data_IF_107452383877
#
_entry.id   IF_107452383877
#
_cell.length_a   1.000
_cell.length_b   1.000
_cell.length_c   1.000
_cell.angle_alpha   90.00
_cell.angle_beta   90.00
_cell.angle_gamma   90.00
#
_symmetry.space_group_name_H-M   'P 1'
#
loop_
_entity.id
_entity.type
_entity.pdbx_description
1 polymer ?
#
# COMPACT_ATOMS: atom_id res chain seq x y z
N UNK A 1 3.63 29.58 -12.21
CA UNK A 1 2.56 29.16 -11.24
C UNK A 1 1.62 27.95 -10.81
N UNK A 2 1.96 26.45 -9.73
CA UNK A 2 1.87 25.85 -9.00
C UNK A 2 3.07 24.61 -8.77
N UNK A 3 3.74 24.81 -9.28
CA UNK A 3 5.06 23.86 -8.89
C UNK A 3 4.97 23.26 -7.21
N UNK A 4 4.56 24.08 -6.35
CA UNK A 4 4.58 24.03 -5.04
C UNK A 4 3.45 23.56 -4.26
N UNK A 5 2.12 23.15 -5.37
CA UNK A 5 0.69 23.38 -4.73
C UNK A 5 0.18 21.97 -5.65
N UNK A 6 0.71 21.23 -6.47
CA UNK A 6 0.47 20.13 -7.29
C UNK A 6 1.21 18.90 -6.18
N UNK A 7 0.34 18.01 -6.38
CA UNK A 7 1.04 16.56 -6.36
C UNK A 7 1.30 16.27 -4.40
N UNK A 8 -0.20 16.96 -3.89
CA UNK A 8 -0.02 16.80 -1.96
C UNK A 8 -0.07 15.29 -1.90
N UNK A 9 -0.85 14.72 -2.74
CA UNK A 9 -1.10 12.93 -2.66
C UNK A 9 0.12 12.90 -2.58
N UNK A 10 0.65 12.58 -3.36
CA UNK A 10 2.09 12.09 -3.28
C UNK A 10 2.88 12.17 -1.75
N UNK A 11 2.84 13.46 -1.88
CA UNK A 11 3.77 13.80 -0.64
C UNK A 11 2.97 13.11 0.73
N UNK A 12 1.98 12.88 0.74
CA UNK A 12 0.97 12.14 1.82
C UNK A 12 1.36 10.72 1.89
N UNK A 13 1.52 9.77 0.40
CA UNK A 13 1.54 8.57 0.51
C UNK A 13 2.61 8.07 -0.07
N UNK A 14 3.68 8.45 -0.78
CA UNK A 14 4.55 8.04 -1.32
C UNK A 14 5.62 7.58 -0.75
N UNK A 15 7.12 7.52 -1.83
CA UNK A 15 8.39 6.49 -0.99
C UNK A 15 8.88 7.66 0.22
N UNK A 16 9.04 7.10 1.12
CA UNK A 16 9.35 7.82 2.31
C UNK A 16 11.09 8.55 1.98
N UNK A 17 11.06 9.41 2.31
CA UNK A 17 12.25 10.86 2.57
C UNK A 17 11.82 11.12 4.02
N UNK A 18 12.78 10.73 5.10
CA UNK A 18 12.77 10.81 6.61
C UNK A 18 13.55 11.79 7.37
N UNK A 19 12.95 13.11 7.54
CA UNK A 19 13.89 13.99 7.80
C UNK A 19 14.23 14.88 6.98
N UNK A 20 15.20 15.76 7.18
CA UNK A 20 16.35 17.20 6.96
C UNK A 20 17.30 16.30 5.79
N UNK A 21 17.34 16.43 4.65
CA UNK A 21 19.03 16.26 3.79
C UNK A 21 19.06 17.25 2.93
N UNK A 22 20.70 17.40 2.51
CA UNK A 22 20.56 17.99 1.24
C UNK A 22 20.45 17.73 0.03
N UNK A 23 20.33 16.22 -0.48
CA UNK A 23 19.28 15.66 -1.65
C UNK A 23 17.55 16.18 -1.41
N UNK A 24 16.83 16.17 -0.75
CA UNK A 24 15.41 16.47 -0.72
C UNK A 24 14.76 17.39 0.03
N UNK A 25 15.90 18.82 0.64
CA UNK A 25 15.69 19.57 1.29
C UNK A 25 14.89 19.42 3.37
N UNK A 26 15.08 20.58 3.65
CA UNK A 26 14.67 20.18 5.54
C UNK A 26 13.45 19.61 5.71
N UNK A 27 12.52 19.71 4.42
CA UNK A 27 11.10 18.99 5.42
C UNK A 27 11.37 17.66 5.51
N UNK A 28 12.29 17.13 4.51
CA UNK A 28 11.79 15.89 3.65
C UNK A 28 10.85 16.17 2.87
N UNK A 29 10.25 14.63 1.69
CA UNK A 29 9.41 15.35 0.63
C UNK A 29 8.18 14.28 1.00
N UNK A 30 8.46 13.26 1.70
CA UNK A 30 7.14 12.55 2.20
C UNK A 30 6.69 12.23 3.25
N UNK A 31 5.77 12.22 3.50
CA UNK A 31 5.30 11.74 5.07
C UNK A 31 4.79 10.65 5.19
N UNK A 32 4.66 9.71 3.72
CA UNK A 32 3.97 8.17 4.01
C UNK A 32 2.81 7.94 4.91
N UNK A 33 2.26 8.42 4.80
CA UNK A 33 0.76 8.21 6.35
C UNK A 33 -0.18 7.03 5.61
N UNK A 34 -0.73 7.00 3.94
CA UNK A 34 -1.16 5.85 3.37
C UNK A 34 -0.28 4.78 3.56
N UNK A 35 -0.36 3.46 4.14
CA UNK A 35 0.78 2.41 4.31
C UNK A 35 0.20 1.17 3.70
N UNK A 36 0.69 0.60 2.79
CA UNK A 36 0.59 -1.31 2.13
C UNK A 36 0.92 -1.80 3.25
N UNK A 37 0.30 -3.62 3.05
CA UNK A 37 0.39 -4.13 4.02
C UNK A 37 1.33 -5.52 4.12
N UNK A 38 1.38 -6.45 4.34
CA UNK A 38 2.61 -7.71 4.21
C UNK A 38 1.84 -8.57 3.43
N UNK A 39 0.24 -8.44 3.35
CA UNK A 39 -0.68 -9.67 2.83
C UNK A 39 -0.39 -9.00 1.84
N UNK A 40 -0.59 -7.71 1.22
CA UNK A 40 -0.50 -7.42 0.05
C UNK A 40 0.54 -7.67 -0.62
N UNK A 41 1.68 -7.23 -0.37
CA UNK A 41 3.03 -7.38 -0.75
C UNK A 41 3.88 -9.13 -0.94
N UNK A 42 2.99 -9.67 -0.06
CA UNK A 42 3.30 -11.12 -0.47
C UNK A 42 2.15 -11.76 -0.96
N UNK A 43 0.95 -11.28 -1.45
CA UNK A 43 0.39 -11.47 -2.78
C UNK A 43 0.65 -11.32 -4.05
N UNK A 44 1.43 -10.65 -3.98
CA UNK A 44 2.28 -10.84 -5.96
C UNK A 44 2.95 -11.91 -5.87
N UNK A 45 2.84 -12.85 -7.36
CA UNK A 45 3.45 -13.76 -7.18
C UNK A 45 4.91 -13.70 -8.30
N UNK A 46 6.04 -14.55 -8.17
CA UNK A 46 7.16 -14.30 -9.04
C UNK A 46 6.66 -13.73 -10.31
N UNK A 47 7.72 -12.60 -10.74
CA UNK A 47 7.69 -12.03 -11.60
C UNK A 47 7.02 -10.82 -12.15
N UNK A 48 5.94 -11.11 -11.34
CA UNK A 48 5.36 -9.41 -10.89
C UNK A 48 5.54 -8.11 -10.95
N UNK A 49 6.27 -7.24 -11.53
CA UNK A 49 6.92 -6.18 -11.89
C UNK A 49 6.36 -5.19 -10.73
N UNK A 50 4.88 -5.12 -10.63
CA UNK A 50 3.74 -4.48 -9.68
C UNK A 50 4.33 -4.24 -8.29
N UNK A 51 4.77 -5.20 -7.91
CA UNK A 51 5.02 -5.63 -6.64
C UNK A 51 6.22 -4.26 -6.04
N UNK A 52 7.60 -4.28 -6.93
CA UNK A 52 8.14 -3.68 -6.28
C UNK A 52 8.26 -2.33 -6.73
N UNK A 53 7.52 -1.51 -8.27
CA UNK A 53 6.75 -0.28 -8.15
C UNK A 53 5.99 -0.24 -7.18
N UNK A 54 5.07 -0.71 -6.56
CA UNK A 54 3.86 0.02 -5.87
C UNK A 54 4.53 -0.19 -4.64
N UNK A 55 5.01 -1.39 -3.93
CA UNK A 55 5.26 -1.19 -2.10
C UNK A 55 7.06 -0.78 -2.08
N UNK A 56 7.28 -0.09 -0.98
CA UNK A 56 8.62 0.23 -1.01
C UNK A 56 8.87 -0.51 0.41
N UNK A 57 9.90 -1.19 0.52
CA UNK A 57 10.06 -1.51 2.01
C UNK A 57 11.20 -1.11 2.49
N UNK A 58 12.28 -0.12 1.98
CA UNK A 58 12.85 0.81 2.11
C UNK A 58 12.69 2.25 2.61
N UNK A 59 13.10 3.20 3.14
CA UNK A 59 13.13 4.95 2.85
C UNK A 59 14.70 5.22 3.12
N UNK A 60 14.50 6.60 2.67
CA UNK A 60 15.31 7.59 2.77
C UNK A 60 15.49 8.24 4.25
N UNK A 61 16.80 8.50 4.68
CA UNK A 61 16.86 8.96 6.10
C UNK A 61 18.55 9.15 6.58
N UNK A 62 18.50 9.82 7.66
CA UNK A 62 19.41 10.01 7.96
C UNK A 62 19.84 9.42 9.77
N UNK A 63 20.37 8.15 9.28
CA UNK A 63 20.91 7.02 10.33
C UNK A 63 21.28 7.98 11.81
N UNK A 64 20.79 7.57 13.12
CA UNK A 64 20.79 7.72 13.72
C UNK A 64 21.99 7.68 14.65
N UNK A 65 22.80 7.15 14.26
CA UNK A 65 24.30 6.62 14.31
C UNK A 65 25.26 7.33 14.10
N UNK A 66 25.63 6.97 12.40
CA UNK A 66 26.78 7.80 11.44
C UNK A 66 26.36 9.17 11.67
N UNK A 67 24.71 9.64 11.25
CA UNK A 67 24.82 10.72 10.54
C UNK A 67 24.84 11.18 9.40
N UNK A 68 25.11 9.40 8.93
CA UNK A 68 25.08 9.46 7.42
C UNK A 68 23.44 9.51 6.87
N UNK A 69 23.19 10.12 5.79
CA UNK A 69 22.39 10.16 4.78
C UNK A 69 21.94 8.85 3.78
N UNK A 70 21.31 8.23 4.11
CA UNK A 70 21.02 6.35 3.14
C UNK A 70 19.98 6.10 3.01
N UNK A 71 19.49 5.23 2.18
CA UNK A 71 18.72 4.17 2.01
C UNK A 71 18.74 3.26 3.23
N UNK A 72 17.50 3.06 4.02
CA UNK A 72 17.57 2.07 4.97
C UNK A 72 16.71 1.09 4.88
N UNK A 73 16.57 -0.06 4.92
CA UNK A 73 15.04 -1.43 4.95
C UNK A 73 14.63 -1.33 6.41
N UNK A 74 13.16 -1.29 6.39
CA UNK A 74 11.82 -0.71 7.28
C UNK A 74 12.38 -1.64 8.25
N UNK A 75 12.54 -2.98 8.56
CA UNK A 75 12.30 -3.94 9.45
C UNK A 75 10.96 -4.72 9.33
N UNK A 76 10.75 -5.24 10.36
CA UNK A 76 9.55 -6.04 10.82
C UNK A 76 8.42 -4.87 10.76
N UNK A 77 8.03 -4.47 9.78
CA UNK A 77 6.73 -3.46 9.52
C UNK A 77 5.48 -3.62 8.73
N UNK A 78 4.36 -4.99 9.22
CA UNK A 78 3.81 -5.42 8.08
C UNK A 78 2.68 -4.71 7.81
N UNK A 79 2.70 -3.60 8.23
CA UNK A 79 1.25 -2.67 8.19
C UNK A 79 1.55 -0.84 7.94
N UNK A 80 2.76 -1.00 7.50
CA UNK A 80 3.84 0.43 7.38
C UNK A 80 4.51 0.78 6.25
N UNK A 81 4.16 -0.55 4.92
CA UNK A 81 5.27 -0.18 3.57
C UNK A 81 4.62 1.05 2.69
N UNK A 82 5.51 1.81 2.26
CA UNK A 82 4.95 2.91 1.77
C UNK A 82 4.87 2.66 0.22
N UNK A 83 4.08 3.90 -0.39
CA UNK A 83 3.79 3.51 -1.78
C UNK A 83 4.87 3.85 -2.96
N UNK A 84 5.39 3.08 -3.12
CA UNK A 84 6.67 3.80 -4.13
C UNK A 84 5.99 4.21 -5.91
N UNK A 85 4.97 4.00 -6.11
CA UNK A 85 4.04 4.98 -7.16
C UNK A 85 4.20 6.26 -7.44
N UNK A 86 3.88 6.94 -5.87
CA UNK A 86 4.54 7.86 -5.95
C UNK A 86 5.65 8.52 -5.64
N UNK A 87 6.67 7.93 -6.06
CA UNK A 87 8.43 8.28 -6.17
C UNK A 87 8.90 9.60 -6.08
N UNK A 88 9.29 9.91 -5.13
CA UNK A 88 9.70 11.32 -5.09
C UNK A 88 11.32 11.13 -5.94
N UNK A 89 12.46 10.41 -5.68
CA UNK A 89 13.05 10.39 -6.50
C UNK A 89 13.24 10.59 -7.76
N UNK A 90 11.99 10.32 -8.76
CA UNK A 90 11.64 10.52 -9.93
C UNK A 90 11.41 11.04 -10.23
N UNK A 91 11.45 12.24 -9.38
CA UNK A 91 10.94 13.90 -9.93
C UNK A 91 12.54 15.02 -9.34
N UNK A 92 13.44 14.20 -9.58
CA UNK A 92 14.51 14.86 -9.30
C UNK A 92 15.64 15.32 -10.88
N UNK A 93 14.59 14.87 -11.60
CA UNK A 93 15.21 15.31 -13.27
C UNK A 93 14.53 16.57 -13.81
N UNK A 94 13.47 16.74 -12.98
CA UNK A 94 12.50 18.28 -13.25
C UNK A 94 13.19 19.18 -12.24
N UNK A 95 14.48 19.67 -12.80
CA UNK A 95 15.24 20.75 -12.62
C UNK A 95 14.38 22.17 -11.80
N UNK A 96 13.33 22.04 -11.83
CA UNK A 96 12.72 23.46 -11.47
C UNK A 96 11.74 23.16 -10.34
N UNK A 97 11.49 21.46 -9.94
CA UNK A 97 10.70 21.72 -8.94
C UNK A 97 11.73 21.32 -8.26
N UNK A 98 13.03 20.35 -8.66
CA UNK A 98 13.90 19.75 -7.86
C UNK A 98 15.02 21.54 -6.99
N UNK A 99 15.31 22.48 -7.25
CA UNK A 99 15.54 23.38 -7.07
C UNK A 99 14.35 24.49 -6.15
N UNK A 100 13.17 24.42 -6.45
CA UNK A 100 12.07 24.58 -5.13
C UNK A 100 11.94 24.08 -3.94
N UNK A 101 12.64 22.53 -3.95
CA UNK A 101 12.40 21.87 -3.37
C UNK A 101 13.85 21.85 -1.92
N UNK A 102 15.52 22.20 -2.90
CA UNK A 102 16.12 22.39 -2.20
C UNK A 102 16.53 23.75 -1.37
N UNK A 103 15.73 24.78 -2.13
CA UNK A 103 15.43 26.16 -1.40
C UNK A 103 14.57 26.44 -0.45
N UNK A 104 13.54 25.33 -0.31
CA UNK A 104 12.55 25.73 1.17
C UNK A 104 12.21 25.33 2.35
N UNK A 105 12.78 26.24 3.03
CA UNK A 105 12.48 25.10 4.58
C UNK A 105 10.87 24.81 5.45
N UNK A 106 10.02 25.35 4.16
CA UNK A 106 8.80 24.94 4.01
C UNK A 106 8.63 23.51 3.14
N UNK A 107 7.17 22.81 3.27
CA UNK A 107 7.08 21.84 2.77
C UNK A 107 6.65 21.97 1.36
N UNK A 108 7.55 21.58 0.43
CA UNK A 108 7.07 21.05 -0.99
C UNK A 108 6.19 20.05 -1.69
N UNK A 109 5.30 19.98 -2.20
CA UNK A 109 4.47 19.08 -3.00
C UNK A 109 5.15 17.90 -4.24
N UNK A 110 4.98 17.02 -4.27
CA UNK A 110 6.01 16.13 -5.34
C UNK A 110 5.79 16.88 -6.64
N UNK A 111 4.67 17.40 -7.02
CA UNK A 111 4.66 17.92 -8.60
C UNK A 111 4.35 16.76 -9.09
N UNK A 112 3.88 15.34 -8.42
CA UNK A 112 3.40 13.94 -9.67
C UNK A 112 1.95 14.37 -9.55
N UNK A 113 1.44 14.40 -10.48
CA UNK A 113 -0.03 14.45 -10.85
C UNK A 113 -1.07 13.68 -10.00
N UNK A 114 -1.81 13.61 -9.56
CA UNK A 114 -2.99 12.46 -9.12
C UNK A 114 -4.06 11.89 -10.53
N UNK A 115 -3.60 10.87 -10.56
CA UNK A 115 -4.47 9.87 -11.63
C UNK A 115 -5.66 9.99 -11.25
N UNK A 116 -6.75 10.34 -11.78
CA UNK A 116 -8.04 10.65 -11.94
C UNK A 116 -9.14 8.69 -12.18
N UNK A 117 -8.69 8.53 -13.62
CA UNK A 117 -9.09 7.39 -13.94
C UNK A 117 -7.74 7.21 -15.08
N UNK A 118 -7.74 5.57 -15.42
CA UNK A 118 -6.52 5.49 -16.18
C UNK A 118 -7.62 3.98 -17.17
N UNK A 119 -6.43 3.28 -18.47
CA UNK A 119 -7.33 2.56 -18.76
C UNK A 119 -7.38 1.05 -18.41
N UNK A 120 -6.38 1.08 -17.45
CA UNK A 120 -7.05 -0.38 -16.69
C UNK A 120 -7.96 -0.36 -15.62
N UNK A 121 -8.21 0.51 -15.61
CA UNK A 121 -9.34 0.73 -14.36
C UNK A 121 -10.61 0.44 -15.68
N UNK A 122 -10.73 1.18 -16.68
CA UNK A 122 -11.63 1.14 -17.60
C UNK A 122 -11.35 -0.55 -17.99
N UNK A 123 -10.57 -1.04 -18.41
CA UNK A 123 -10.93 -2.46 -18.49
C UNK A 123 -11.27 -3.71 -17.36
N UNK A 124 -10.79 -2.92 -16.30
CA UNK A 124 -11.34 -4.05 -14.80
C UNK A 124 -12.94 -3.80 -14.97
N UNK A 125 -13.52 -2.29 -15.29
CA UNK A 125 -15.00 -2.07 -15.16
C UNK A 125 -15.32 -2.60 -16.55
N UNK A 126 -15.18 -2.85 -17.57
CA UNK A 126 -15.25 -3.68 -18.32
C UNK A 126 -15.34 -5.14 -18.45
N UNK A 127 -14.52 -5.57 -17.53
CA UNK A 127 -14.35 -6.89 -17.26
C UNK A 127 -15.03 -7.75 -16.48
N UNK A 128 -15.96 -6.53 -15.18
CA UNK A 128 -16.82 -6.98 -14.40
C UNK A 128 -18.34 -6.76 -14.75
N UNK A 129 -18.67 -5.72 -15.71
CA UNK A 129 -19.70 -5.82 -16.19
C UNK A 129 -20.07 -6.84 -17.25
N UNK A 130 -19.12 -7.37 -17.80
CA UNK A 130 -19.31 -8.39 -18.94
C UNK A 130 -19.54 -9.63 -18.30
N UNK A 131 -18.31 -9.82 -17.39
CA UNK A 131 -18.65 -10.74 -16.98
C UNK A 131 -20.08 -11.41 -16.08
N UNK A 132 -20.81 -10.13 -15.44
CA UNK A 132 -22.18 -9.93 -14.89
C UNK A 132 -23.16 -10.46 -15.92
N UNK A 133 -23.28 -9.79 -17.13
CA UNK A 133 -24.33 -9.45 -17.82
C UNK A 133 -23.86 -10.73 -18.82
N UNK A 134 -23.09 -10.95 -19.06
CA UNK A 134 -22.68 -11.93 -20.35
C UNK A 134 -22.09 -13.40 -19.92
N UNK A 135 -21.24 -13.31 -19.38
CA UNK A 135 -20.42 -14.41 -18.63
C UNK A 135 -19.07 -13.80 -19.38
N UNK A 136 -17.69 -14.57 -18.56
CA UNK A 136 -16.10 -14.46 -18.74
C UNK A 136 -15.91 -14.17 -20.05
N UNK A 137 -16.50 -15.36 -20.88
CA UNK A 137 -16.30 -15.23 -22.56
C UNK A 137 -16.72 -14.64 -23.54
N UNK A 138 -17.51 -14.08 -23.21
CA UNK A 138 -18.10 -12.60 -23.86
C UNK A 138 -17.75 -11.57 -24.07
N UNK A 139 -17.95 -11.24 -25.07
CA UNK A 139 -17.67 -9.67 -25.36
C UNK A 139 -19.04 -8.70 -25.58
N UNK A 140 -18.71 -7.45 -25.21
CA UNK A 140 -20.04 -6.63 -25.31
C UNK A 140 -20.51 -6.20 -26.60
N UNK A 141 -21.59 -5.88 -26.78
CA UNK A 141 -22.27 -5.56 -28.15
C UNK A 141 -20.85 -4.13 -28.63
N UNK A 142 -20.29 -4.10 -29.90
CA UNK A 142 -19.44 -3.47 -30.39
C UNK A 142 -17.97 -3.41 -29.79
N UNK A 143 -17.11 -4.16 -28.45
CA UNK A 143 -16.74 -4.23 -28.19
C UNK A 143 -15.87 -5.60 -28.46
N UNK A 144 -14.08 -5.62 -28.94
CA UNK A 144 -13.46 -6.66 -29.43
C UNK A 144 -12.71 -7.14 -28.55
N UNK A 145 -12.72 -7.17 -27.08
CA UNK A 145 -12.37 -7.94 -26.14
C UNK A 145 -13.23 -9.17 -25.30
N UNK A 146 -13.39 -9.91 -24.65
CA UNK A 146 -14.12 -10.21 -23.81
C UNK A 146 -14.05 -10.08 -22.31
N UNK A 147 -14.69 -10.56 -21.16
CA UNK A 147 -13.86 -10.04 -20.21
C UNK A 147 -12.98 -10.36 -19.75
N UNK A 148 -12.79 -11.62 -19.93
CA UNK A 148 -11.35 -12.41 -19.76
C UNK A 148 -9.92 -12.10 -20.52
N UNK A 149 -10.08 -11.68 -21.54
CA UNK A 149 -9.39 -10.73 -22.75
C UNK A 149 -9.02 -9.21 -21.75
N UNK A 150 -9.90 -8.47 -21.61
CA UNK A 150 -9.85 -7.19 -20.93
C UNK A 150 -9.09 -7.34 -19.58
N UNK A 151 -9.35 -8.50 -18.81
CA UNK A 151 -8.78 -8.37 -17.62
C UNK A 151 -7.39 -8.96 -18.26
N UNK A 152 -6.41 -9.89 -19.09
CA UNK A 152 -5.49 -10.60 -19.75
C UNK A 152 -4.29 -9.24 -19.90
N UNK A 153 -5.41 -8.22 -20.42
CA UNK A 153 -4.64 -7.18 -20.93
C UNK A 153 -3.49 -6.36 -19.68
N UNK A 154 -4.18 -6.58 -18.63
CA UNK A 154 -3.86 -5.60 -17.43
C UNK A 154 -2.94 -6.60 -16.57
N UNK A 155 -3.40 -8.17 -16.54
CA UNK A 155 -1.85 -8.91 -16.45
C UNK A 155 -1.02 -9.07 -17.11
N UNK A 156 -1.01 -9.02 -18.33
CA UNK A 156 -0.07 -9.25 -19.11
C UNK A 156 0.81 -8.42 -19.17
N UNK A 157 0.84 -7.18 -19.06
CA UNK A 157 1.84 -6.32 -18.93
C UNK A 157 2.26 -5.69 -17.50
N UNK A 158 1.82 -6.50 -16.74
CA UNK A 158 2.58 -6.57 -14.98
C UNK A 158 4.13 -7.76 -15.49
N UNK A 159 3.94 -7.89 -16.36
CA UNK A 159 5.02 -9.46 -16.03
C UNK A 159 5.93 -9.02 -18.01
N UNK A 160 7.51 -8.89 -17.40
CA UNK A 160 8.17 -9.33 -18.17
C UNK A 160 8.80 -10.61 -18.98
N UNK A 161 8.97 -11.23 -18.26
CA UNK A 161 9.31 -12.76 -18.58
C UNK A 161 7.64 -13.12 -19.00
N UNK A 162 8.11 -14.27 -20.12
CA UNK A 162 6.84 -14.79 -20.85
C UNK A 162 5.99 -16.02 -19.73
N UNK A 163 6.97 -16.46 -19.01
CA UNK A 163 7.13 -18.08 -18.81
C UNK A 163 5.87 -17.96 -17.14
N UNK A 164 6.82 -16.73 -16.73
CA UNK A 164 6.24 -16.13 -15.26
C UNK A 164 4.77 -15.62 -15.44
N UNK A 165 4.26 -15.00 -16.79
CA UNK A 165 3.11 -14.37 -17.03
C UNK A 165 2.07 -15.74 -16.81
N UNK A 166 2.66 -16.85 -17.87
CA UNK A 166 1.96 -17.76 -18.23
C UNK A 166 1.24 -18.63 -16.82
N UNK A 167 2.17 -18.58 -16.33
CA UNK A 167 2.08 -19.22 -15.01
C UNK A 167 1.33 -18.42 -13.79
N UNK A 168 0.98 -17.12 -13.84
CA UNK A 168 0.78 -16.14 -12.92
C UNK A 168 -0.72 -16.14 -13.58
N UNK A 169 -0.87 -16.12 -15.08
CA UNK A 169 -2.50 -16.16 -15.05
C UNK A 169 -3.13 -17.07 -14.77
N UNK A 170 -2.56 -18.92 -15.09
CA UNK A 170 -3.16 -19.65 -15.08
C UNK A 170 -3.34 -20.01 -13.15
N UNK A 171 -2.89 -19.37 -12.69
CA UNK A 171 -2.83 -19.55 -10.94
C UNK A 171 -4.02 -18.68 -10.86
N UNK A 172 -4.14 -17.41 -11.19
CA UNK A 172 -5.30 -16.35 -11.22
C UNK A 172 -6.39 -17.21 -11.82
N UNK A 173 -6.82 -17.54 -13.03
CA UNK A 173 -8.09 -18.52 -13.42
C UNK A 173 -8.33 -19.56 -12.79
N UNK A 174 -7.70 -20.15 -11.79
CA UNK A 174 -8.26 -21.04 -10.56
C UNK A 174 -9.56 -20.36 -9.89
N UNK A 175 -9.42 -18.74 -9.47
CA UNK A 175 -10.66 -18.43 -9.17
C UNK A 175 -11.67 -18.50 -9.63
N UNK A 176 -12.53 -18.37 -9.35
CA UNK A 176 -13.64 -17.25 -9.90
C UNK A 176 -13.50 -16.33 -10.56
N UNK A 177 -14.10 -16.10 -11.67
CA UNK A 177 -13.39 -15.01 -12.58
C UNK A 177 -13.92 -13.72 -11.50
N UNK A 178 -15.18 -13.35 -11.19
CA UNK A 178 -14.69 -12.32 -10.40
C UNK A 178 -14.28 -12.17 -9.31
N UNK A 179 -13.85 -13.34 -8.56
CA UNK A 179 -12.42 -12.87 -7.53
C UNK A 179 -11.09 -12.77 -8.35
N UNK A 180 -11.06 -13.38 -9.35
CA UNK A 180 -9.98 -12.78 -10.11
C UNK A 180 -10.04 -11.87 -10.58
N UNK A 181 -11.18 -10.89 -10.72
CA UNK A 181 -11.18 -9.27 -11.15
C UNK A 181 -10.88 -8.91 -9.68
N UNK A 182 -11.22 -8.78 -8.46
CA UNK A 182 -11.00 -8.37 -7.54
C UNK A 182 -9.28 -8.56 -6.76
N UNK A 183 -8.79 -9.81 -7.39
CA UNK A 183 -7.86 -9.68 -7.04
C UNK A 183 -6.86 -9.38 -7.85
N UNK A 184 -7.10 -8.78 -9.15
CA UNK A 184 -5.89 -7.94 -10.03
C UNK A 184 -6.53 -6.16 -9.92
N UNK A 185 -7.93 -6.24 -9.61
CA UNK A 185 -7.77 -4.98 -8.82
C UNK A 185 -7.15 -4.31 -8.15
N UNK A 186 -7.01 -5.28 -7.28
CA UNK A 186 -5.94 -4.40 -5.29
C UNK A 186 -4.50 -4.50 -5.91
N UNK A 187 -3.93 -5.52 -6.56
CA UNK A 187 -2.63 -5.40 -6.97
C UNK A 187 -2.28 -4.37 -8.26
N UNK A 188 -3.41 -3.93 -8.95
CA UNK A 188 -3.79 -2.84 -10.28
C UNK A 188 -3.83 -1.31 -9.54
N UNK A 189 -4.34 -1.41 -8.97
CA UNK A 189 -4.51 -0.31 -8.48
C UNK A 189 -4.32 0.62 -6.83
N UNK A 190 -3.73 -0.74 -5.92
CA UNK A 190 -3.18 0.24 -4.94
C UNK A 190 -2.71 1.27 -5.04
N UNK A 191 -3.36 2.59 -3.44
CA UNK A 191 -2.87 3.89 -3.24
C UNK A 191 -3.09 4.35 -4.07
N UNK A 192 -4.47 3.91 -5.02
CA UNK A 192 -4.97 5.43 -6.22
C UNK A 192 -6.15 5.59 -5.33
N UNK A 193 -6.85 5.02 -3.97
CA UNK A 193 -7.98 5.47 -3.39
C UNK A 193 -9.30 4.92 -3.97
N UNK A 194 -9.53 3.84 -4.61
CA UNK A 194 -10.52 3.02 -5.13
C UNK A 194 -10.53 1.84 -4.28
N UNK A 195 -9.56 1.40 -3.64
CA UNK A 195 -10.46 -0.24 -3.17
C UNK A 195 -10.91 -0.01 -2.04
N UNK A 196 -11.48 0.80 -1.35
CA UNK A 196 -12.46 0.76 -0.08
C UNK A 196 -13.68 1.08 -1.13
N UNK A 197 -14.00 1.91 -1.64
CA UNK A 197 -14.84 1.89 -2.35
C UNK A 197 -15.78 0.71 -3.20
N UNK A 198 -15.03 0.27 -4.10
CA UNK A 198 -14.76 -1.26 -5.04
C UNK A 198 -15.62 -2.09 -3.72
N UNK A 199 -14.46 -2.50 -2.95
CA UNK A 199 -15.21 -3.31 -1.91
C UNK A 199 -16.49 -3.45 -1.27
N UNK A 200 -17.03 -1.82 -1.42
CA UNK A 200 -18.07 -1.43 -0.86
C UNK A 200 -19.28 -1.71 -1.54
N UNK A 201 -19.10 -1.55 -2.78
CA UNK A 201 -19.93 -2.09 -3.92
C UNK A 201 -19.91 -3.01 -4.26
N UNK A 202 -19.46 -4.12 -4.11
CA UNK A 202 -19.04 -5.38 -4.03
C UNK A 202 -19.75 -6.37 -2.98
N UNK A 203 -20.07 -5.21 -1.63
CA UNK A 203 -20.58 -6.06 -0.67
C UNK A 203 -19.28 -7.19 0.29
N UNK A 204 -17.87 -6.78 0.03
CA UNK A 204 -16.53 -7.65 -0.07
C UNK A 204 -15.71 -7.09 1.15
N UNK A 205 -16.09 -5.60 1.65
CA UNK A 205 -15.27 -4.97 2.89
C UNK A 205 -14.90 -5.50 3.82
N UNK A 206 -16.07 -5.91 4.56
CA UNK A 206 -15.37 -7.00 6.04
C UNK A 206 -15.26 -8.18 5.72
N UNK A 207 -15.46 -8.62 4.62
CA UNK A 207 -14.88 -9.66 4.44
C UNK A 207 -13.11 -9.80 4.05
N UNK A 208 -12.60 -8.79 3.43
CA UNK A 208 -11.88 -8.20 2.73
C UNK A 208 -10.89 -7.76 4.01
N UNK A 209 -11.28 -7.59 4.96
CA UNK A 209 -10.89 -6.84 6.09
C UNK A 209 -10.11 -8.24 6.67
N UNK A 210 -11.08 -8.86 7.15
CA UNK A 210 -10.85 -10.22 7.78
C UNK A 210 -10.04 -11.95 6.94
N UNK A 211 -10.01 -11.32 6.16
CA UNK A 211 -9.32 -12.31 4.76
C UNK A 211 -7.73 -11.90 4.83
N UNK A 212 -7.90 -10.39 5.03
CA UNK A 212 -6.20 -9.74 5.20
C UNK A 212 -5.35 -10.12 7.08
N UNK A 213 -6.78 -9.74 8.09
CA UNK A 213 -6.00 -9.94 9.35
C UNK A 213 -5.98 -11.67 9.37
N UNK A 214 -6.33 -13.12 8.87
CA UNK A 214 -6.30 -13.86 8.87
C UNK A 214 -5.45 -14.65 8.00
N UNK A 215 -4.87 -14.51 6.87
CA UNK A 215 -3.60 -14.40 5.86
C UNK A 215 -2.48 -13.82 6.76
N UNK A 216 -2.34 -12.90 7.62
CA UNK A 216 -1.08 -12.27 8.06
C UNK A 216 -0.97 -12.99 9.07
N UNK A 217 -1.77 -13.99 10.39
CA UNK A 217 -1.98 -14.37 11.27
C UNK A 217 -1.36 -15.73 10.85
N UNK A 218 -2.05 -16.19 9.85
CA UNK A 218 -1.63 -17.51 9.30
C UNK A 218 -0.54 -17.89 9.18
N UNK A 219 0.19 -16.52 8.16
CA UNK A 219 1.20 -16.30 7.39
C UNK A 219 2.64 -16.94 8.44
N UNK A 220 2.43 -15.91 9.72
CA UNK A 220 3.25 -15.62 10.74
C UNK A 220 3.06 -16.72 11.46
N UNK A 221 2.36 -17.44 11.73
CA UNK A 221 2.40 -18.99 12.66
C UNK A 221 2.73 -20.29 11.80
N UNK A 222 2.58 -20.12 10.55
CA UNK A 222 3.16 -21.32 9.89
C UNK A 222 4.30 -20.87 9.19
N UNK A 223 4.57 -19.36 9.47
CA UNK A 223 6.40 -19.64 9.11
C UNK A 223 6.34 -19.57 7.63
N UNK A 224 5.75 -18.99 6.91
CA UNK A 224 5.47 -19.04 5.49
C UNK A 224 6.35 -17.19 5.71
N UNK A 225 6.17 -16.31 5.81
CA UNK A 225 6.74 -15.34 5.88
C UNK A 225 8.30 -15.18 6.42
N UNK A 226 8.91 -14.18 5.27
CA UNK A 226 10.16 -14.44 5.36
C UNK A 226 10.58 -13.90 6.98
N UNK A 227 11.56 -14.14 7.51
CA UNK A 227 12.41 -13.59 8.67
C UNK A 227 13.19 -12.79 8.47
N UNK A 228 13.95 -12.55 7.57
CA UNK A 228 14.96 -11.58 7.20
C UNK A 228 14.92 -11.34 5.69
N UNK A 229 15.21 -10.31 5.31
CA UNK A 229 15.53 -9.53 4.12
C UNK A 229 16.99 -9.02 4.42
N UNK A 230 17.95 -9.68 2.86
CA UNK A 230 19.66 -9.51 3.19
C UNK A 230 19.78 -8.70 1.91
N UNK A 231 20.54 -7.70 2.24
CA UNK A 231 20.54 -6.59 0.85
C UNK A 231 21.81 -5.93 0.94
N UNK A 232 22.79 -5.98 -0.02
CA UNK A 232 23.69 -4.81 -0.67
C UNK A 232 23.41 -3.89 -1.13
N UNK A 233 24.49 -2.72 -0.42
CA UNK A 233 24.50 -1.36 -0.99
C UNK A 233 25.11 -1.60 -2.41
N UNK A 234 24.48 -0.37 -3.20
CA UNK A 234 25.46 -0.45 -4.72
C UNK A 234 27.10 0.01 -4.30
N UNK A 235 27.21 -0.30 -5.38
CA UNK A 235 29.25 -0.17 -4.92
C UNK A 235 29.34 1.12 -5.52
N UNK A 236 28.82 1.34 -6.70
CA UNK A 236 29.07 2.77 -7.39
C UNK A 236 28.62 4.33 -6.80
N UNK A 237 27.07 3.38 -5.82
CA UNK A 237 26.81 4.70 -4.55
C UNK A 237 26.64 4.29 -3.63
N UNK A 238 26.96 4.03 -2.56
CA UNK A 238 26.72 3.43 -1.36
C UNK A 238 25.41 3.81 -0.21
N UNK A 239 24.98 5.34 -0.99
CA UNK A 239 23.76 6.03 -0.29
C UNK A 239 22.45 4.62 -0.71
N UNK A 240 22.88 4.14 -1.69
CA UNK A 240 21.43 3.42 -1.96
C UNK A 240 21.45 1.51 -1.72
N UNK A 241 20.34 1.18 -1.60
CA UNK A 241 20.66 -0.48 -1.68
C UNK A 241 20.07 -0.62 -3.21
N UNK A 242 21.24 -1.90 -3.65
CA UNK A 242 21.24 -2.73 -4.51
C UNK A 242 19.73 -3.39 -4.39
N UNK A 243 18.59 -2.93 -5.08
CA UNK A 243 17.21 -3.77 -4.95
C UNK A 243 17.20 -4.94 -6.09
N UNK A 244 18.84 -5.35 -6.38
CA UNK A 244 18.65 -6.03 -7.38
C UNK A 244 18.90 -7.77 -6.46
N UNK A 245 20.13 -6.91 -5.48
CA UNK A 245 20.76 -7.85 -4.37
C UNK A 245 19.64 -8.80 -3.23
N UNK A 246 18.42 -8.54 -3.23
CA UNK A 246 17.39 -8.94 -1.99
C UNK A 246 17.35 -10.48 -2.06
N UNK A 247 17.55 -11.22 -1.16
CA UNK A 247 17.44 -12.46 -0.47
C UNK A 247 16.13 -12.47 0.94
N UNK A 248 15.35 -13.21 0.75
CA UNK A 248 14.45 -13.16 1.94
C UNK A 248 14.62 -14.63 2.36
N UNK A 249 14.54 -14.69 3.72
CA UNK A 249 14.75 -16.14 4.21
C UNK A 249 15.75 -15.73 5.59
N UNK A 250 16.58 -16.72 5.48
CA UNK A 250 17.53 -16.53 6.88
C UNK A 250 18.19 -15.58 6.38
N UNK A 251 19.35 -15.67 7.65
CA UNK A 251 20.36 -14.06 7.37
C UNK A 251 21.16 -15.31 6.54
N UNK A 252 21.60 -14.25 5.99
CA UNK A 252 22.88 -14.24 4.99
C UNK A 252 24.53 -13.62 5.22
N UNK A 253 25.43 -14.10 5.86
CA UNK A 253 26.98 -13.51 5.71
C UNK A 253 27.63 -12.82 4.54
N UNK A 254 28.77 -12.37 5.44
CA UNK A 254 29.80 -11.57 3.98
C UNK A 254 29.37 -10.36 4.16
N UNK A 255 28.94 -9.77 2.95
CA UNK A 255 28.93 -8.17 2.65
C UNK A 255 27.80 -7.69 2.79
N UNK A 256 26.50 -9.30 3.39
CA UNK A 256 25.01 -8.46 3.25
C UNK A 256 24.71 -7.76 4.51
N UNK A 257 24.19 -7.07 4.17
CA UNK A 257 23.16 -5.96 5.75
C UNK A 257 22.05 -7.16 5.89
N UNK A 258 21.68 -7.75 6.84
CA UNK A 258 20.48 -8.49 7.44
C UNK A 258 19.66 -7.31 8.29
N UNK A 259 17.95 -7.23 7.05
CA UNK A 259 17.05 -6.62 8.56
C UNK A 259 15.98 -8.01 8.58
N UNK A 260 15.63 -7.36 9.75
CA UNK A 260 14.51 -8.20 10.15
C UNK A 260 13.72 -7.67 9.14
N UNK A 261 12.26 -9.02 8.88
CA UNK A 261 11.36 -8.82 7.90
C UNK A 261 10.09 -9.19 8.82
N UNK A 262 8.83 -9.49 7.92
CA UNK A 262 7.37 -10.10 8.62
C UNK A 262 7.51 -11.53 9.15
N UNK A 263 8.06 -12.42 8.90
CA UNK A 263 8.29 -13.94 9.75
C UNK A 263 9.08 -13.53 11.10
N UNK A 264 9.96 -12.24 11.13
CA UNK A 264 10.47 -12.18 12.56
C UNK A 264 9.66 -11.81 13.78
N UNK A 265 8.30 -11.53 13.65
CA UNK A 265 7.44 -11.67 14.53
C UNK A 265 7.02 -12.86 15.54
N UNK A 266 7.68 -13.87 15.10
CA UNK A 266 7.66 -15.12 15.42
C UNK A 266 8.88 -15.07 16.83
N UNK A 267 9.87 -14.54 16.81
CA UNK A 267 11.23 -13.73 17.19
C UNK A 267 10.81 -12.85 18.51
N UNK A 268 9.79 -12.03 18.66
CA UNK A 268 9.57 -11.03 19.61
C UNK A 268 8.61 -11.60 20.43
N UNK A 269 9.41 -11.77 21.70
CA UNK A 269 8.29 -11.95 22.60
C UNK A 269 6.79 -11.12 22.44
N UNK A 270 7.32 -10.12 22.63
CA UNK A 270 6.01 -8.91 22.56
C UNK A 270 4.88 -8.93 21.87
N UNK A 271 5.42 -9.65 20.13
CA UNK A 271 4.42 -10.36 19.55
C UNK A 271 3.48 -9.04 18.90
N UNK A 272 3.95 -7.50 18.92
CA UNK A 272 3.01 -6.61 18.94
C UNK A 272 2.51 -6.27 17.57
N UNK A 273 2.82 -6.62 16.36
CA UNK A 273 2.35 -6.87 15.26
C UNK A 273 1.17 -7.77 15.02
N UNK A 274 1.09 -9.06 16.10
CA UNK A 274 -0.18 -9.77 16.08
C UNK A 274 -1.27 -9.21 17.10
N UNK A 275 -0.59 -8.96 18.23
CA UNK A 275 -1.32 -8.83 19.64
C UNK A 275 -2.16 -7.25 19.66
N UNK A 276 -1.20 -6.53 19.09
CA UNK A 276 -1.62 -4.84 19.36
C UNK A 276 -2.11 -4.59 18.02
N UNK A 277 -1.19 -4.23 17.03
CA UNK A 277 -1.65 -3.63 15.90
C UNK A 277 -2.80 -4.27 15.03
N UNK A 278 -2.17 -5.69 14.61
CA UNK A 278 -3.62 -6.16 13.51
C UNK A 278 -4.67 -6.07 14.67
N UNK A 279 -5.32 -6.20 15.99
CA UNK A 279 -6.67 -6.11 16.00
C UNK A 279 -6.93 -4.73 16.00
N UNK A 280 -6.28 -4.10 16.29
CA UNK A 280 -6.38 -2.20 16.07
C UNK A 280 -6.91 -2.24 14.26
N UNK A 281 -6.92 -3.18 13.46
CA UNK A 281 -7.29 -2.48 12.31
C UNK A 281 -9.01 -2.82 12.36
N UNK A 282 -8.92 -1.78 12.17
CA UNK A 282 -11.23 -1.61 11.65
C UNK A 282 -11.30 -2.29 12.81
N UNK A 283 -10.93 -1.90 14.43
CA UNK A 283 -11.66 -2.84 15.41
C UNK A 283 -13.17 -2.85 15.86
N UNK A 284 -14.09 -1.58 15.06
CA UNK A 284 -14.96 -1.41 15.36
C UNK A 284 -16.16 -1.95 14.04
N UNK A 285 -15.72 -2.26 13.12
CA UNK A 285 -15.89 -2.32 11.57
C UNK A 285 -17.35 -3.39 11.90
N UNK A 286 -16.98 -4.63 12.48
CA UNK A 286 -18.21 -5.60 12.50
C UNK A 286 -18.46 -5.84 14.15
N UNK A 287 -18.33 -4.58 15.00
CA UNK A 287 -19.04 -4.72 16.41
C UNK A 287 -20.64 -4.30 15.73
N UNK A 288 -21.60 -5.48 16.64
CA UNK A 288 -23.08 -4.66 16.67
C UNK A 288 -23.05 -3.64 17.08
N UNK A 289 -22.79 -2.67 16.51
CA UNK A 289 -23.31 -1.15 16.98
C UNK A 289 -24.86 -0.64 16.98
N UNK A 290 -25.15 -0.18 17.80
CA UNK A 290 -26.51 0.82 18.14
C UNK A 290 -26.59 1.73 17.14
N UNK A 291 -27.32 1.84 16.21
CA UNK A 291 -27.89 2.65 14.75
C UNK A 291 -27.78 3.83 15.79
N UNK A 292 -26.93 4.71 15.79
CA UNK A 292 -27.10 5.76 16.50
C UNK A 292 -27.22 7.07 15.12
N UNK A 293 -28.64 7.62 14.69
CA UNK A 293 -29.09 8.62 13.79
C UNK A 293 -28.46 10.03 13.95
N UNK A 294 -28.69 9.88 15.90
CA UNK A 294 -28.12 11.25 16.26
C UNK A 294 -27.06 11.78 16.77
N UNK A 295 -26.50 12.45 17.30
CA UNK A 295 -25.01 12.94 17.76
C UNK A 295 -25.04 13.15 18.89
N UNK A 296 -24.42 13.00 19.89
CA UNK A 296 -25.02 12.87 21.12
C UNK A 296 -24.53 15.03 21.56
N UNK A 297 -25.40 15.29 21.64
CA UNK A 297 -25.41 16.45 22.48
C UNK A 297 -24.06 16.91 23.41
N UNK A 298 -23.63 17.90 22.96
CA UNK A 298 -21.75 18.01 23.62
C UNK A 298 -22.47 18.49 25.55
N UNK A 299 -21.54 18.29 26.23
CA UNK A 299 -21.43 18.02 27.50
C UNK A 299 -21.47 19.53 28.05
N UNK A 300 -20.96 20.67 27.56
CA UNK A 300 -21.15 21.53 27.99
C UNK A 300 -23.02 22.25 27.63
N UNK A 301 -23.40 22.03 27.03
CA UNK A 301 -24.96 21.98 26.47
C UNK A 301 -25.71 21.54 27.38
N UNK A 302 -25.51 20.23 27.93
CA UNK A 302 -25.91 19.43 28.99
C UNK A 302 -26.18 20.13 30.13
N UNK A 303 -24.70 20.20 30.46
CA UNK A 303 -24.04 20.82 31.65
C UNK A 303 -25.04 22.35 31.92
N UNK A 304 -25.34 23.07 31.00
CA UNK A 304 -25.85 24.75 31.16
C UNK A 304 -27.52 23.95 30.96
N UNK A 305 -27.76 23.29 30.50
CA UNK A 305 -29.30 23.06 30.44
C UNK A 305 -29.93 22.53 31.87
N UNK A 306 -28.98 22.55 32.95
CA UNK A 306 -29.18 22.57 34.45
C UNK A 306 -30.94 21.31 34.44
N UNK A 307 -29.72 20.22 33.99
CA UNK A 307 -30.80 19.05 33.96
C UNK A 307 -32.14 18.57 33.37
N UNK A 308 -32.24 19.84 31.61
CA UNK A 308 -33.68 20.06 31.19
C UNK A 308 -33.12 18.86 29.73
N UNK A 309 -32.02 18.43 29.62
CA UNK A 309 -31.28 18.17 28.63
C UNK A 309 -30.77 17.06 28.61
N UNK A 310 -30.81 16.26 28.15
CA UNK A 310 -29.91 14.61 28.01
C UNK A 310 -29.61 13.77 27.19
N UNK A 311 -29.11 13.25 26.80
CA UNK A 311 -28.31 12.71 26.04
C UNK A 311 -29.39 11.26 25.92
N UNK A 312 -30.24 10.23 24.81
CA UNK A 312 -30.48 9.08 25.11
C UNK A 312 -29.69 8.14 24.54
N UNK A 313 -29.91 6.97 23.47
CA UNK A 313 -28.93 5.69 23.82
C UNK A 313 -27.62 5.21 24.61
N UNK A 314 -27.60 5.49 25.48
CA UNK A 314 -27.06 5.67 27.02
C UNK A 314 -25.58 5.97 26.52
N UNK A 315 -25.71 7.37 26.28
CA UNK A 315 -24.81 8.63 26.43
C UNK A 315 -24.40 9.05 27.97
N UNK A 316 -23.45 9.01 28.37
CA UNK A 316 -23.60 9.74 30.04
C UNK A 316 -23.60 11.25 29.20
N UNK A 317 -24.46 11.89 30.50
CA UNK A 317 -24.39 13.54 30.50
C UNK A 317 -23.56 13.89 31.24
#
# INVERSE_FOLDING_TARGET
>A
MGLNKSGELGYTIGYRVNGVSALFGPKGNSSGKLKLTAPYYMSFVDGDIRRDMTCAISQLGTDKNTNEFKESMLGNTPFALYCSKWDYRKMMENKTWYAAVLASDQKVSSGINVVKMRYPQILLMYAEVVNELHGKDAAAAGCSLTATGALKEIHDRAFAASDKRETAWNELMQKEFFDAIVMENAWELAGEGVRKYDLIRWNLLSEKIDEFKTTYTNAVYNATYPKYVNFKYRTDNPMYIDMTSLVFGNKVGGEYQNKAFFGAETDDSSQKNLKVNLPSISSGLNNAVKNRYLLPIASTTISTSNGKLHNSYGYSD
#
